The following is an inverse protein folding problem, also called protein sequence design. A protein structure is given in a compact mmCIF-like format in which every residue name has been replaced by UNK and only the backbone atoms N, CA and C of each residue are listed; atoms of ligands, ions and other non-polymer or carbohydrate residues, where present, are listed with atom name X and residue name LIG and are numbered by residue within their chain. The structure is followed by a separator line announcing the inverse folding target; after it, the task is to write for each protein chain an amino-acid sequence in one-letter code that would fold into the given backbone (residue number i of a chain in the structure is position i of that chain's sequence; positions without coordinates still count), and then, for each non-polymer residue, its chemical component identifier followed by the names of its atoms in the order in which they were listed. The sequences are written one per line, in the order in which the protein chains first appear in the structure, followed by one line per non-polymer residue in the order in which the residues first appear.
data_IF_772132791720
#
_entry.id   IF_772132791720
#
_cell.length_a   1.000
_cell.length_b   1.000
_cell.length_c   1.000
_cell.angle_alpha   90.00
_cell.angle_beta   90.00
_cell.angle_gamma   90.00
#
_symmetry.space_group_name_H-M   'P 1'
#
loop_
_entity.id
_entity.type
_entity.pdbx_description
1 polymer ?
#
# COMPACT_ATOMS: atom_id res chain seq x y z
N UNK A 1 -1.98 5.52 -10.20
CA UNK A 1 -1.58 5.24 -8.98
C UNK A 1 -2.07 3.84 -8.95
N UNK A 2 -1.35 2.71 -8.78
CA UNK A 2 -2.04 1.44 -8.39
C UNK A 2 -2.35 1.57 -6.58
N UNK A 3 -3.59 1.17 -6.42
CA UNK A 3 -4.56 1.16 -5.50
C UNK A 3 -4.39 -0.54 -4.33
N UNK A 4 -4.36 -0.70 -3.25
CA UNK A 4 -5.49 -1.65 -2.71
C UNK A 4 -6.37 -2.27 -3.44
N UNK A 5 -6.01 -3.53 -3.67
CA UNK A 5 -7.39 -4.47 -4.62
C UNK A 5 -6.64 -4.53 -6.14
N UNK A 6 -5.56 -3.97 -6.60
CA UNK A 6 -5.13 -4.01 -7.79
C UNK A 6 -4.39 -5.09 -7.88
N UNK A 7 -3.75 -5.64 -8.94
CA UNK A 7 -2.95 -6.90 -8.94
C UNK A 7 -1.67 -6.69 -9.32
N UNK A 8 -0.85 -6.97 -8.69
CA UNK A 8 0.92 -7.32 -8.97
C UNK A 8 1.21 -8.47 -10.05
N UNK A 9 1.32 -8.34 -11.43
CA UNK A 9 2.02 -9.23 -12.55
C UNK A 9 2.93 -9.63 -12.47
N UNK A 10 3.35 -11.10 -11.89
CA UNK A 10 5.29 -11.69 -12.04
C UNK A 10 5.52 -12.11 -13.44
N UNK A 11 6.38 -12.04 -13.39
CA UNK A 11 7.77 -12.60 -15.05
C UNK A 11 6.81 -14.12 -15.07
N UNK A 12 6.47 -14.46 -14.16
CA UNK A 12 6.03 -15.94 -14.91
C UNK A 12 4.29 -16.18 -14.72
N UNK A 13 3.89 -15.05 -15.03
CA UNK A 13 2.39 -14.88 -14.95
C UNK A 13 1.42 -15.05 -13.92
N UNK A 14 1.99 -15.33 -12.55
CA UNK A 14 1.54 -15.44 -11.45
C UNK A 14 0.84 -14.20 -11.16
N UNK A 15 -0.22 -13.82 -10.11
CA UNK A 15 -0.56 -12.59 -9.65
C UNK A 15 -0.61 -12.33 -8.37
N UNK A 16 -0.69 -11.22 -7.58
CA UNK A 16 -0.72 -11.17 -6.16
C UNK A 16 -1.64 -9.86 -5.75
N UNK A 17 -2.10 -9.89 -5.07
CA UNK A 17 -3.11 -8.68 -5.38
C UNK A 17 -2.53 -7.87 -4.07
N UNK A 18 -2.36 -6.44 -4.01
CA UNK A 18 -2.33 -4.92 -3.38
C UNK A 18 -3.17 -5.15 -1.75
N UNK A 19 -2.65 -5.66 -0.95
CA UNK A 19 -3.91 -5.68 0.61
C UNK A 19 -3.17 -4.30 1.30
N UNK A 20 -2.26 -4.06 1.32
CA UNK A 20 -1.75 -2.65 2.49
C UNK A 20 -2.07 -1.43 1.21
N UNK A 21 -1.99 -0.37 2.16
CA UNK A 21 -1.43 1.26 1.07
C UNK A 21 -1.39 1.98 2.13
N UNK A 22 -1.66 3.81 1.82
CA UNK A 22 -2.13 4.56 2.59
C UNK A 22 -2.71 4.96 3.31
N UNK A 23 -3.71 4.12 3.63
CA UNK A 23 -4.61 4.28 4.80
C UNK A 23 -5.60 5.80 4.24
N UNK A 24 -6.29 6.12 5.04
CA UNK A 24 -6.52 7.71 4.93
C UNK A 24 -5.93 8.53 4.69
N UNK A 25 -4.73 8.48 4.73
CA UNK A 25 -3.50 9.33 4.49
C UNK A 25 -4.30 9.69 2.73
N UNK A 26 -4.47 8.80 1.92
CA UNK A 26 -4.83 9.10 0.29
C UNK A 26 -5.95 7.63 -0.01
N UNK A 27 -7.05 8.25 -0.18
CA UNK A 27 -8.24 7.32 -0.97
C UNK A 27 -8.50 7.87 -2.20
N UNK A 28 -8.50 6.87 -3.20
CA UNK A 28 -8.53 7.35 -4.70
C UNK A 28 -9.33 6.23 -5.38
N UNK A 29 -10.57 6.69 -5.47
CA UNK A 29 -12.24 6.10 -5.90
C UNK A 29 -12.20 5.25 -5.36
N UNK A 30 -12.79 5.51 -3.63
CA UNK A 30 -12.48 4.48 -3.14
C UNK A 30 -11.79 3.58 -1.74
N UNK A 31 -10.89 3.71 -2.60
CA UNK A 31 -9.96 2.37 -2.00
C UNK A 31 -8.57 3.25 -1.92
N UNK A 32 -7.53 3.18 -0.80
CA UNK A 32 -6.53 3.57 -0.63
C UNK A 32 -5.30 2.75 -1.58
N UNK A 33 -4.66 4.06 -1.61
CA UNK A 33 -3.31 4.03 -2.66
C UNK A 33 -2.21 3.56 -2.04
N UNK A 34 -1.74 2.52 -3.23
CA UNK A 34 -0.69 1.67 -2.62
C UNK A 34 0.82 2.69 -2.35
N UNK A 35 1.73 2.36 -2.02
CA UNK A 35 2.85 2.85 -1.49
C UNK A 35 3.87 1.78 -1.67
N UNK A 36 5.10 2.31 -1.97
CA UNK A 36 6.64 1.81 -1.03
C UNK A 36 6.42 1.03 0.54
N UNK A 37 6.44 0.10 0.23
CA UNK A 37 6.14 -1.01 1.72
C UNK A 37 4.63 -1.47 2.06
N UNK A 38 3.76 -1.09 1.02
CA UNK A 38 2.55 -2.00 0.67
C UNK A 38 3.22 -3.06 0.55
N UNK A 39 1.95 -4.30 1.25
CA UNK A 39 2.24 -5.58 1.55
C UNK A 39 1.18 -6.51 0.26
N UNK A 40 1.68 -7.08 -0.18
CA UNK A 40 0.72 -8.35 -1.23
C UNK A 40 0.28 -9.22 -0.76
N UNK A 41 -0.97 -10.05 -1.03
CA UNK A 41 -1.52 -11.30 -0.46
C UNK A 41 -1.07 -12.71 -0.64
N UNK A 42 0.51 -12.96 -1.29
CA UNK A 42 0.94 -13.64 -1.46
C UNK A 42 2.71 -13.25 -0.56
N UNK A 43 2.23 -12.52 0.42
CA UNK A 43 3.44 -12.20 1.54
C UNK A 43 4.81 -10.98 0.62
N UNK A 44 4.61 -10.48 -0.48
CA UNK A 44 5.66 -9.53 -1.00
C UNK A 44 5.49 -8.24 -0.50
N UNK A 45 6.48 -7.58 -0.65
CA UNK A 45 6.45 -5.92 -0.64
C UNK A 45 6.50 -5.11 -2.26
N UNK A 46 5.77 -4.07 -1.94
CA UNK A 46 6.39 -3.13 -3.09
C UNK A 46 7.34 -2.24 -2.66
N UNK A 47 8.67 -2.85 -3.09
CA UNK A 47 9.88 -1.99 -2.54
C UNK A 47 10.06 -0.78 -3.84
N UNK A 48 9.63 -0.51 -4.69
CA UNK A 48 9.65 0.59 -5.47
C UNK A 48 8.31 0.63 -6.97
N UNK A 49 8.07 1.98 -6.59
CA UNK A 49 7.22 2.54 -7.78
C UNK A 49 7.37 3.54 -8.75
N UNK A 50 7.33 3.92 -10.42
CA UNK A 50 7.50 4.46 -10.98
C UNK A 50 7.09 6.08 -10.93
N UNK A 51 6.52 6.18 -9.44
CA UNK A 51 5.94 7.13 -9.20
C UNK A 51 6.76 8.36 -8.40
N UNK A 52 7.51 9.21 -9.47
CA UNK A 52 7.96 10.30 -9.15
C UNK A 52 8.17 11.53 -8.23
N UNK A 53 6.69 11.69 -7.59
CA UNK A 53 5.74 13.25 -7.15
C UNK A 53 5.53 13.09 -5.75
N UNK A 54 5.17 11.68 -5.15
CA UNK A 54 4.14 11.88 -3.93
C UNK A 54 5.12 10.91 -2.90
N UNK A 55 5.14 11.99 -1.86
CA UNK A 55 5.55 11.53 -0.82
C UNK A 55 5.02 11.89 0.87
N UNK A 56 5.08 10.93 1.25
CA UNK A 56 4.55 10.99 2.87
C UNK A 56 5.09 11.20 3.65
N UNK A 57 5.64 12.37 4.87
CA UNK A 57 6.35 12.50 5.48
C UNK A 57 5.29 12.71 6.82
N UNK A 58 5.57 11.99 7.81
CA UNK A 58 5.35 11.99 8.86
C UNK A 58 6.46 12.40 10.46
N UNK A 59 6.41 13.16 11.20
CA UNK A 59 7.49 13.54 12.11
C UNK A 59 7.35 12.40 13.13
N UNK A 60 8.63 12.62 14.16
CA UNK A 60 8.55 11.66 14.70
C UNK A 60 7.24 11.45 16.21
N UNK A 61 6.30 11.18 16.83
CA UNK A 61 5.66 11.33 17.19
C UNK A 61 3.91 11.63 17.13
N UNK A 62 4.15 11.59 15.39
CA UNK A 62 3.31 11.77 15.11
C UNK A 62 2.15 10.54 14.99
N UNK A 63 1.05 10.33 14.87
CA UNK A 63 -0.04 9.22 14.75
C UNK A 63 -0.25 8.58 12.87
N UNK A 64 0.00 7.73 12.86
CA UNK A 64 0.36 7.35 11.12
C UNK A 64 -1.25 7.31 11.29
N UNK A 65 -1.86 7.55 10.25
CA UNK A 65 -3.05 7.57 9.32
C UNK A 65 -3.86 6.48 9.91
N UNK A 66 -4.68 6.48 10.12
CA UNK A 66 -5.69 4.73 10.82
C UNK A 66 -5.56 4.05 8.80
N UNK A 67 -5.33 3.15 8.51
CA UNK A 67 -4.75 1.88 7.99
C UNK A 67 -3.44 2.28 7.07
N UNK A 68 -2.57 3.22 7.69
CA UNK A 68 -1.40 3.41 6.87
C UNK A 68 -0.61 2.28 7.00
N UNK A 69 -0.13 1.16 6.12
CA UNK A 69 1.04 0.20 5.92
C UNK A 69 0.16 -1.10 6.95
N UNK A 70 -0.68 -0.78 7.69
CA UNK A 70 -1.16 -1.93 7.98
C UNK A 70 -1.99 -3.12 7.36
N UNK A 71 -2.05 -4.52 7.44
CA UNK A 71 -2.77 -5.29 6.94
C UNK A 71 -4.19 -5.16 7.60
N UNK A 72 -5.33 -5.59 6.96
CA UNK A 72 -6.82 -5.70 7.20
C UNK A 72 -6.77 -7.20 7.95
N UNK A 73 -6.11 -7.05 8.95
CA UNK A 73 -6.46 -8.50 10.10
C UNK A 73 -5.37 -7.61 11.20
N UNK A 74 -4.37 -7.14 11.32
CA UNK A 74 -3.90 -6.83 12.28
C UNK A 74 -4.69 -6.13 13.76
N UNK A 75 -5.65 -6.41 14.06
CA UNK A 75 -6.93 -6.40 15.11
C UNK A 75 -6.66 -7.51 15.97
N UNK A 76 -5.33 -7.63 16.49
CA UNK A 76 -5.13 -7.71 17.72
C UNK A 76 -5.09 -6.88 19.34
#
# INVERSE_FOLDING_TARGET
MARVGDKAIYADGSEATIISGAGTARIMQGTSAALVGSMLDNGDEIISTPQSCNKFVFREGDAFPQGFLTMSGDLH
#
